data_IF_625793616813
#
_entry.id   IF_625793616813
#
_cell.length_a   1.000
_cell.length_b   1.000
_cell.length_c   1.000
_cell.angle_alpha   90.00
_cell.angle_beta   90.00
_cell.angle_gamma   90.00
#
_symmetry.space_group_name_H-M   'P 1'
#
loop_
_entity.id
_entity.type
_entity.pdbx_description
1 polymer ?
#
# COMPACT_ATOMS: atom_id res chain seq x y z
N UNK A 1 -42.25 56.02 3.77
CA UNK A 1 -40.90 55.70 3.80
C UNK A 1 -40.41 54.59 4.12
N UNK A 2 -40.04 53.19 3.09
CA UNK A 2 -39.70 51.54 3.61
C UNK A 2 -38.58 51.70 3.38
N UNK A 3 -37.55 51.67 4.62
CA UNK A 3 -35.80 51.52 4.58
C UNK A 3 -35.86 50.24 4.55
N UNK A 4 -35.19 49.92 2.55
CA UNK A 4 -34.05 49.13 2.79
C UNK A 4 -32.86 48.69 3.53
N UNK A 5 -32.92 47.85 4.21
CA UNK A 5 -31.31 47.31 4.92
C UNK A 5 -30.87 46.65 3.93
N UNK A 6 -29.75 46.90 3.70
CA UNK A 6 -28.80 45.87 2.68
C UNK A 6 -27.78 45.29 3.57
N UNK A 7 -27.54 44.01 3.37
CA UNK A 7 -27.01 43.46 4.54
C UNK A 7 -25.62 43.20 3.49
N UNK A 8 -24.33 43.34 3.61
CA UNK A 8 -23.09 42.47 2.60
C UNK A 8 -23.11 41.51 2.95
N UNK A 9 -23.11 40.78 2.26
CA UNK A 9 -22.88 38.92 2.21
C UNK A 9 -21.31 38.96 2.64
N UNK A 10 -20.76 38.71 3.46
CA UNK A 10 -19.28 38.66 3.15
C UNK A 10 -19.19 37.09 2.85
N UNK A 11 -18.61 36.68 2.08
CA UNK A 11 -18.10 35.66 0.99
C UNK A 11 -16.69 35.51 1.72
N UNK A 12 -16.76 34.27 3.05
CA UNK A 12 -15.44 34.09 3.65
C UNK A 12 -15.74 32.57 2.57
N UNK A 13 -14.29 32.69 1.67
CA UNK A 13 -14.13 31.66 0.76
C UNK A 13 -12.92 30.54 1.99
N UNK A 14 -14.31 30.05 2.31
CA UNK A 14 -13.14 28.78 2.99
C UNK A 14 -12.72 27.36 1.86
N UNK A 15 -11.03 28.06 1.58
CA UNK A 15 -10.45 27.10 1.40
C UNK A 15 -9.92 25.87 1.84
N UNK A 16 -10.82 25.31 1.87
CA UNK A 16 -10.65 23.42 2.26
C UNK A 16 -9.26 22.66 1.18
N UNK A 17 -7.91 23.11 1.70
CA UNK A 17 -7.24 22.47 0.95
C UNK A 17 -7.58 20.93 1.75
N UNK A 18 -7.86 20.15 0.44
CA UNK A 18 -8.54 18.63 0.91
C UNK A 18 -7.08 17.68 1.11
N UNK A 19 -6.77 17.09 2.12
CA UNK A 19 -6.22 16.41 2.40
C UNK A 19 -5.85 15.47 1.43
N UNK A 20 -4.49 14.82 1.29
CA UNK A 20 -4.22 14.37 -0.49
C UNK A 20 -5.07 12.78 -0.20
N UNK A 21 -5.73 12.86 -0.63
CA UNK A 21 -7.17 11.81 -0.13
C UNK A 21 -6.63 10.53 -0.27
N UNK A 22 -5.35 10.24 -1.12
CA UNK A 22 -4.40 8.77 -1.48
C UNK A 22 -3.61 8.83 0.06
N UNK A 23 -3.24 9.78 0.69
CA UNK A 23 -2.76 9.64 1.54
C UNK A 23 -3.09 8.77 3.11
N UNK A 24 -3.97 9.49 3.02
CA UNK A 24 -5.13 9.33 4.68
C UNK A 24 -5.51 7.92 4.14
N UNK A 25 -6.06 7.55 2.29
CA UNK A 25 -6.56 5.80 2.67
C UNK A 25 -5.23 5.23 2.87
N UNK A 26 -3.72 5.28 2.23
CA UNK A 26 -2.93 4.46 2.75
C UNK A 26 -2.80 4.40 4.12
N UNK A 27 -2.61 5.61 5.19
CA UNK A 27 -2.48 5.20 6.44
C UNK A 27 -3.48 4.36 7.24
N UNK A 28 -4.75 4.35 6.80
CA UNK A 28 -5.83 3.72 7.39
C UNK A 28 -5.36 2.63 6.69
N UNK A 29 -5.20 1.54 5.99
CA UNK A 29 -4.93 0.44 5.23
C UNK A 29 -3.28 -0.08 5.55
N UNK A 30 -2.58 0.77 6.02
CA UNK A 30 -1.30 0.10 6.36
C UNK A 30 -1.59 0.17 7.91
N UNK A 31 -2.22 0.82 8.30
CA UNK A 31 -2.27 0.66 9.91
C UNK A 31 -3.27 -0.51 10.41
N UNK A 32 -3.74 -0.96 9.56
CA UNK A 32 -4.82 -2.31 9.34
C UNK A 32 -4.12 -3.58 9.36
N UNK A 33 -2.81 -3.29 8.58
CA UNK A 33 -2.20 -4.65 8.23
C UNK A 33 -0.70 -4.73 8.59
N UNK A 34 -0.36 -3.49 9.16
CA UNK A 34 0.75 -3.92 9.96
C UNK A 34 1.03 -3.00 11.17
N UNK A 35 2.48 -3.25 12.28
CA UNK A 35 2.38 -2.22 13.02
C UNK A 35 2.64 -0.98 13.12
N UNK A 36 2.66 -0.66 12.18
CA UNK A 36 2.86 1.12 11.59
C UNK A 36 1.55 1.59 11.87
N UNK A 37 1.65 2.79 13.44
CA UNK A 37 0.34 3.60 13.49
C UNK A 37 0.19 4.76 12.47
N UNK A 38 -0.66 5.25 12.44
CA UNK A 38 -0.96 6.48 11.49
C UNK A 38 -0.42 7.60 11.45
N UNK A 39 -0.08 7.64 12.63
CA UNK A 39 0.60 8.90 13.61
C UNK A 39 2.22 8.68 13.66
N UNK A 40 2.94 7.54 13.02
CA UNK A 40 3.99 7.46 12.83
C UNK A 40 4.59 7.92 11.39
N UNK A 41 3.79 8.44 10.81
CA UNK A 41 4.17 8.94 9.70
C UNK A 41 5.16 10.29 9.23
N UNK A 42 5.97 10.54 8.45
CA UNK A 42 6.94 11.72 8.55
C UNK A 42 6.89 12.10 7.01
N UNK A 43 7.41 13.51 6.50
CA UNK A 43 7.36 14.19 5.58
C UNK A 43 8.61 14.40 5.34
N UNK A 44 8.83 13.84 4.54
CA UNK A 44 10.68 14.44 3.66
C UNK A 44 10.78 14.80 2.12
N UNK A 45 10.54 15.88 1.98
CA UNK A 45 10.25 16.68 0.47
C UNK A 45 9.27 16.38 0.18
N UNK A 46 8.26 15.84 -0.82
CA UNK A 46 7.24 15.89 -1.76
C UNK A 46 6.55 14.14 -1.19
N UNK A 47 7.84 13.27 -0.37
CA UNK A 47 7.21 12.36 0.00
C UNK A 47 6.82 11.83 1.50
N UNK A 48 5.51 11.13 1.92
CA UNK A 48 5.38 11.25 3.11
C UNK A 48 6.41 9.07 3.01
N UNK A 49 6.64 9.29 4.66
CA UNK A 49 7.46 7.92 4.86
C UNK A 49 6.75 7.65 6.51
N UNK A 50 6.52 6.07 6.64
CA UNK A 50 6.55 5.53 8.08
C UNK A 50 7.20 4.30 7.59
N UNK A 51 8.30 4.28 8.96
CA UNK A 51 8.89 2.84 9.10
C UNK A 51 8.32 2.11 10.70
N UNK A 52 8.70 1.15 10.30
CA UNK A 52 8.43 -0.34 11.60
C UNK A 52 10.03 -0.90 11.63
N UNK A 53 10.61 -0.86 12.36
CA UNK A 53 11.51 -2.05 13.03
C UNK A 53 11.23 -2.73 14.84
N UNK A 54 11.18 -3.61 14.04
CA UNK A 54 11.00 -4.93 15.47
C UNK A 54 10.25 -6.30 14.73
N UNK A 55 9.76 -6.93 15.91
CA UNK A 55 9.44 -8.16 15.57
C UNK A 55 8.06 -8.20 15.43
N UNK A 56 7.63 -8.18 13.99
CA UNK A 56 6.53 -8.38 13.91
C UNK A 56 5.72 -10.32 13.06
N UNK A 57 5.33 -11.13 13.76
CA UNK A 57 5.04 -12.08 13.56
C UNK A 57 5.75 -13.04 13.28
N UNK A 58 6.56 -13.09 14.61
CA UNK A 58 7.62 -14.16 15.10
C UNK A 58 9.30 -14.14 13.80
N UNK A 59 8.88 -12.78 13.04
CA UNK A 59 10.72 -12.45 12.17
C UNK A 59 10.60 -10.62 12.62
N UNK A 60 12.23 -10.67 12.53
CA UNK A 60 12.22 -9.35 13.33
C UNK A 60 12.66 -8.88 11.66
N UNK A 61 12.22 -7.66 11.59
CA UNK A 61 11.88 -7.06 10.36
C UNK A 61 12.02 -5.36 10.10
N UNK A 62 12.18 -4.72 9.18
CA UNK A 62 12.08 -3.07 9.32
C UNK A 62 11.26 -3.38 7.85
N UNK A 63 10.12 -2.36 8.17
CA UNK A 63 8.78 -1.95 7.08
C UNK A 63 8.95 -0.73 6.85
N UNK A 64 8.95 -0.51 5.56
CA UNK A 64 8.64 0.83 5.12
C UNK A 64 7.91 1.37 4.25
N UNK A 65 7.43 1.91 4.72
CA UNK A 65 6.12 3.06 3.35
C UNK A 65 6.56 4.35 2.84
N UNK A 66 6.66 4.84 1.98
CA UNK A 66 6.28 5.55 1.57
C UNK A 66 5.52 5.93 -0.11
N UNK A 67 4.81 7.09 0.40
CA UNK A 67 3.92 7.75 -0.38
C UNK A 67 4.10 8.89 -1.06
N UNK A 68 3.79 8.93 -2.24
CA UNK A 68 3.89 10.51 -3.19
C UNK A 68 2.90 10.38 -3.79
N UNK A 69 2.33 11.36 -4.49
CA UNK A 69 1.49 12.02 -5.27
C UNK A 69 1.20 10.73 -6.67
N UNK A 70 0.18 10.20 -6.26
CA UNK A 70 0.03 9.19 -7.36
C UNK A 70 0.78 7.73 -7.54
N UNK A 71 2.10 7.55 -5.86
CA UNK A 71 2.86 6.76 -5.73
C UNK A 71 2.80 6.09 -4.52
N UNK A 72 2.95 4.66 -4.83
CA UNK A 72 2.93 3.90 -3.20
C UNK A 72 4.04 3.39 -3.35
N UNK A 73 5.00 3.21 -2.49
CA UNK A 73 5.91 2.18 -2.59
C UNK A 73 5.97 1.29 -0.78
N UNK A 74 5.97 -0.16 -0.49
CA UNK A 74 6.06 -0.55 0.33
C UNK A 74 7.42 -1.85 0.33
N UNK A 75 8.20 -1.94 1.48
CA UNK A 75 9.51 -3.00 1.32
C UNK A 75 9.24 -3.20 2.67
N UNK A 76 9.65 -4.63 2.91
CA UNK A 76 9.79 -5.44 3.72
C UNK A 76 11.06 -5.90 4.14
N UNK A 77 12.19 -6.04 5.04
CA UNK A 77 12.81 -6.76 4.99
C UNK A 77 13.45 -7.06 6.33
N UNK A 78 14.08 -8.73 6.17
CA UNK A 78 14.21 -8.86 7.29
C UNK A 78 15.70 -9.10 7.97
N UNK A 79 15.73 -8.76 9.45
CA UNK A 79 16.92 -8.67 10.12
C UNK A 79 18.21 -10.35 9.62
N UNK A 80 19.19 -9.81 9.53
CA UNK A 80 20.23 -10.90 8.64
C UNK A 80 19.97 -11.80 9.88
N UNK A 81 20.23 -11.58 11.18
CA UNK A 81 20.18 -12.69 12.16
C UNK A 81 18.81 -13.65 12.33
N UNK A 82 17.46 -13.16 11.91
CA UNK A 82 16.24 -14.18 11.52
C UNK A 82 16.29 -14.40 9.70
N UNK A 83 17.76 -14.49 8.94
CA UNK A 83 17.09 -15.19 7.48
C UNK A 83 17.50 -16.61 7.58
N UNK A 84 18.33 -17.54 8.93
CA UNK A 84 17.10 -18.73 9.48
C UNK A 84 15.96 -19.21 9.30
N UNK A 85 15.47 -18.13 9.33
CA UNK A 85 13.81 -18.95 9.61
C UNK A 85 12.90 -18.71 8.38
N UNK A 86 11.97 -19.58 7.91
CA UNK A 86 11.35 -19.58 7.17
C UNK A 86 10.67 -18.44 6.15
N UNK A 87 12.03 -18.05 5.24
CA UNK A 87 11.89 -17.16 4.23
C UNK A 87 10.59 -17.45 3.05
N UNK A 88 9.90 -18.58 3.09
CA UNK A 88 9.11 -18.65 1.94
C UNK A 88 7.82 -18.24 2.42
N UNK A 89 7.66 -18.78 3.61
CA UNK A 89 6.64 -17.89 4.98
C UNK A 89 6.72 -16.48 5.11
N UNK A 90 7.94 -15.79 5.54
CA UNK A 90 7.64 -14.15 5.12
C UNK A 90 7.49 -13.69 4.01
N UNK A 91 7.87 -14.56 2.79
CA UNK A 91 8.07 -14.04 1.69
C UNK A 91 5.90 -14.07 1.45
N UNK A 92 5.77 -15.18 1.21
CA UNK A 92 3.87 -14.77 1.44
C UNK A 92 3.43 -14.43 2.29
N UNK A 93 3.90 -13.83 3.72
CA UNK A 93 2.90 -12.90 4.18
C UNK A 93 3.29 -11.28 3.97
N UNK A 94 4.30 -10.89 3.37
CA UNK A 94 4.72 -9.89 3.00
C UNK A 94 4.36 -9.71 1.34
N UNK A 95 4.09 -10.66 0.77
CA UNK A 95 3.55 -10.39 -0.30
C UNK A 95 1.48 -10.19 -0.26
N UNK A 96 1.30 -10.62 0.64
CA UNK A 96 -0.28 -10.50 1.49
C UNK A 96 -0.10 -9.32 2.05
N UNK A 97 0.68 -8.85 2.57
CA UNK A 97 0.36 -7.19 2.68
C UNK A 97 0.22 -6.19 1.87
N UNK A 98 1.50 -6.36 0.77
CA UNK A 98 0.75 -5.57 -0.66
C UNK A 98 -0.33 -5.85 -1.32
N UNK A 99 -0.86 -7.28 -1.10
CA UNK A 99 -2.10 -7.10 -1.77
C UNK A 99 -3.76 -6.63 -0.75
N UNK A 100 -3.21 -6.75 0.54
CA UNK A 100 -4.02 -6.18 0.76
C UNK A 100 -4.21 -4.49 0.92
N UNK A 101 -3.26 -4.07 0.92
CA UNK A 101 -3.00 -2.28 0.89
C UNK A 101 -3.29 -2.16 -0.21
N UNK A 102 -2.97 -2.77 -1.75
CA UNK A 102 -3.45 -2.36 -2.76
C UNK A 102 -4.76 -2.20 -2.99
N UNK A 103 -5.16 -3.86 -3.30
CA UNK A 103 -6.29 -3.75 -3.44
C UNK A 103 -7.35 -2.78 -2.24
N UNK A 104 -7.47 -2.17 -1.24
CA UNK A 104 -8.11 -0.98 -0.42
C UNK A 104 -8.06 0.60 -1.57
N UNK A 105 -6.60 0.45 -1.87
CA UNK A 105 -6.09 1.76 -2.48
C UNK A 105 -6.87 1.47 -3.66
N UNK A 106 -6.87 0.72 -4.87
CA UNK A 106 -7.11 0.34 -6.21
C UNK A 106 -8.48 0.03 -6.63
N UNK A 107 -9.20 -0.76 -5.61
CA UNK A 107 -10.19 -1.43 -6.42
C UNK A 107 -11.45 -0.47 -5.88
N UNK A 108 -12.40 -0.13 -7.08
CA UNK A 108 -13.46 0.68 -6.58
C UNK A 108 -14.50 -0.36 -5.28
N UNK A 109 -15.31 0.36 -4.55
CA UNK A 109 -15.80 -0.29 -3.69
C UNK A 109 -16.80 -1.20 -4.36
N UNK A 110 -17.51 -1.42 -4.89
CA UNK A 110 -18.49 -2.39 -5.10
C UNK A 110 -17.58 -3.90 -5.52
N UNK A 111 -16.09 -3.52 -6.36
CA UNK A 111 -15.43 -4.68 -6.41
C UNK A 111 -14.58 -5.08 -5.26
N UNK A 112 -14.01 -4.11 -4.18
CA UNK A 112 -13.75 -4.48 -3.00
C UNK A 112 -14.37 -5.01 -2.27
N UNK A 113 -16.18 -4.86 -2.20
CA UNK A 113 -17.20 -5.61 -1.63
C UNK A 113 -17.28 -6.92 -1.99
N UNK A 114 -17.21 -7.22 -3.64
CA UNK A 114 -16.83 -8.56 -4.42
C UNK A 114 -15.99 -9.82 -4.06
N UNK A 115 -14.45 -9.13 -3.63
CA UNK A 115 -13.56 -10.12 -3.20
C UNK A 115 -13.89 -10.59 -2.07
N UNK A 116 -14.46 -9.72 -1.24
CA UNK A 116 -14.02 -9.80 0.41
C UNK A 116 -15.63 -11.21 0.43
N UNK A 117 -16.58 -10.90 -0.62
CA UNK A 117 -17.32 -12.35 -0.57
C UNK A 117 -16.91 -13.82 -0.65
N UNK A 118 -16.88 -14.77 -0.05
CA UNK A 118 -16.38 -15.74 0.24
C UNK A 118 -17.28 -16.85 -1.06
N UNK A 119 -18.25 -16.46 -1.38
CA UNK A 119 -18.92 -17.34 -1.97
C UNK A 119 -18.17 -16.60 -3.98
N UNK A 120 -17.61 -15.77 -3.33
CA UNK A 120 -17.46 -15.09 -5.11
C UNK A 120 -15.91 -15.37 -5.63
N UNK A 121 -15.91 -16.18 -7.07
CA UNK A 121 -14.06 -16.60 -6.97
C UNK A 121 -14.08 -15.52 -8.49
N UNK A 122 -14.61 -14.08 -8.48
CA UNK A 122 -14.25 -13.21 -9.30
C UNK A 122 -12.63 -12.45 -9.25
N UNK A 123 -11.69 -12.77 -9.95
CA UNK A 123 -10.30 -12.37 -10.21
C UNK A 123 -10.76 -10.67 -10.10
N UNK A 124 -9.57 -10.41 -8.90
CA UNK A 124 -9.30 -9.01 -8.77
C UNK A 124 -7.76 -8.14 -9.44
N UNK A 125 -7.50 -9.41 -10.04
CA UNK A 125 -6.17 -8.83 -10.79
C UNK A 125 -4.93 -9.21 -10.53
N UNK A 126 -4.94 -9.25 -8.97
CA UNK A 126 -3.62 -9.21 -8.25
C UNK A 126 -3.11 -10.43 -7.80
N UNK A 127 -3.70 -11.66 -8.44
CA UNK A 127 -3.29 -12.94 -8.33
C UNK A 127 -1.92 -13.16 -9.17
N UNK A 128 -1.20 -12.23 -10.03
CA UNK A 128 0.08 -11.81 -10.76
C UNK A 128 1.63 -11.99 -9.57
N UNK A 129 0.70 -11.45 -8.27
CA UNK A 129 1.46 -10.80 -7.33
C UNK A 129 1.60 -12.17 -5.98
N UNK A 130 0.80 -13.61 -6.57
CA UNK A 130 1.31 -14.38 -5.39
C UNK A 130 2.47 -15.29 -6.22
N UNK A 131 3.31 -15.86 -4.99
CA UNK A 131 4.42 -16.91 -5.05
C UNK A 131 4.84 -17.81 -4.24
N UNK A 132 5.11 -19.00 -4.68
CA UNK A 132 4.75 -19.85 -3.55
C UNK A 132 5.85 -20.23 -2.28
N UNK A 133 7.39 -19.90 -3.48
CA UNK A 133 8.37 -20.00 -2.61
C UNK A 133 9.14 -19.00 -3.21
N UNK A 134 10.43 -18.39 -2.32
CA UNK A 134 11.41 -17.28 -2.94
C UNK A 134 12.27 -17.81 -3.89
N UNK A 135 12.78 -18.93 -4.04
CA UNK A 135 13.77 -20.04 -5.02
C UNK A 135 12.78 -19.75 -6.34
N UNK A 136 11.48 -19.95 -6.28
CA UNK A 136 10.73 -19.55 -7.70
C UNK A 136 10.42 -18.55 -8.30
N UNK A 137 10.30 -17.41 -7.29
CA UNK A 137 9.69 -16.59 -7.79
C UNK A 137 11.03 -15.34 -8.02
N UNK A 138 12.57 -15.79 -7.23
CA UNK A 138 13.47 -14.85 -8.13
C UNK A 138 14.05 -15.82 -9.22
N UNK A 139 13.75 -16.83 -9.30
CA UNK A 139 13.99 -17.35 -10.62
C UNK A 139 13.13 -16.40 -11.41
N UNK A 140 11.84 -16.66 -11.78
CA UNK A 140 11.38 -15.80 -12.98
C UNK A 140 11.36 -14.37 -12.68
N UNK A 141 12.01 -13.77 -11.45
CA UNK A 141 11.72 -12.49 -11.72
C UNK A 141 13.30 -11.76 -12.72
N UNK A 142 14.22 -12.94 -12.74
CA UNK A 142 15.74 -12.71 -12.59
C UNK A 142 15.62 -12.94 -14.88
N UNK A 143 14.81 -14.05 -14.90
CA UNK A 143 14.15 -14.61 -16.31
C UNK A 143 13.34 -13.31 -17.33
N UNK A 144 12.14 -12.80 -16.06
CA UNK A 144 11.26 -11.98 -16.66
C UNK A 144 11.03 -10.96 -16.64
N UNK A 145 11.75 -10.15 -15.16
CA UNK A 145 11.82 -9.22 -15.01
C UNK A 145 11.02 -9.24 -13.50
N UNK A 146 10.50 -8.26 -12.86
CA UNK A 146 9.99 -8.11 -11.34
C UNK A 146 8.28 -8.29 -12.00
N UNK A 147 7.16 -9.14 -11.53
CA UNK A 147 6.17 -9.15 -12.15
C UNK A 147 5.26 -7.45 -12.05
N UNK A 148 4.64 -7.50 -12.82
CA UNK A 148 3.96 -6.04 -12.92
C UNK A 148 2.57 -6.28 -14.07
N UNK A 149 1.41 -5.36 -13.64
CA UNK A 149 0.27 -5.68 -14.18
C UNK A 149 -0.62 -4.03 -13.78
N UNK A 150 -1.12 -3.58 -14.72
CA UNK A 150 -2.28 -2.13 -14.51
C UNK A 150 -3.39 -2.63 -14.16
N UNK A 151 -4.11 -2.46 -13.35
CA UNK A 151 -4.57 -2.20 -12.27
C UNK A 151 -5.87 -1.21 -12.32
N UNK A 152 -6.97 -0.79 -13.01
CA UNK A 152 -7.92 0.57 -12.75
C UNK A 152 -6.36 1.92 -12.80
N UNK A 153 -6.05 1.92 -13.89
CA UNK A 153 -4.97 2.66 -14.19
C UNK A 153 -3.90 2.93 -13.36
N UNK A 154 -3.25 1.78 -12.21
CA UNK A 154 -1.91 1.94 -11.36
C UNK A 154 -1.52 0.19 -12.10
N UNK A 155 -0.38 0.89 -12.19
CA UNK A 155 0.77 -0.10 -12.52
C UNK A 155 1.39 -0.67 -11.39
N UNK A 156 1.19 -1.28 -11.35
CA UNK A 156 1.54 -2.14 -9.94
C UNK A 156 2.16 -3.19 -10.24
N UNK A 157 3.56 -3.54 -9.21
CA UNK A 157 4.75 -4.09 -9.17
C UNK A 157 5.26 -4.96 -7.94
N UNK A 158 6.03 -6.04 -8.03
CA UNK A 158 6.64 -6.74 -6.74
C UNK A 158 7.53 -7.23 -7.72
N UNK A 159 8.62 -7.03 -6.09
CA UNK A 159 10.34 -8.11 -6.39
C UNK A 159 9.96 -8.27 -5.32
N UNK A 160 10.79 -9.97 -5.50
CA UNK A 160 11.16 -10.90 -3.91
C UNK A 160 12.46 -11.07 -4.30
N UNK A 161 13.03 -11.06 -2.89
CA UNK A 161 14.65 -11.73 -2.82
C UNK A 161 14.34 -12.38 -1.51
N UNK A 162 15.93 -13.13 -0.99
CA UNK A 162 15.42 -13.60 0.31
C UNK A 162 15.69 -12.85 1.50
N UNK A 163 14.42 -12.77 2.19
CA UNK A 163 14.15 -12.28 3.28
C UNK A 163 13.98 -10.96 3.12
N UNK A 164 13.61 -10.43 1.49
CA UNK A 164 12.79 -9.10 1.24
C UNK A 164 11.94 -8.91 -0.15
N UNK A 165 11.09 -8.35 0.42
CA UNK A 165 10.01 -7.89 -0.72
C UNK A 165 9.53 -6.53 -0.86
N UNK A 166 9.31 -6.22 -2.02
CA UNK A 166 9.62 -4.59 -2.35
C UNK A 166 8.27 -4.57 -3.38
N UNK A 167 7.37 -3.56 -3.37
CA UNK A 167 5.94 -3.37 -3.67
C UNK A 167 5.65 -2.18 -4.30
N UNK A 168 4.96 -1.48 -5.21
CA UNK A 168 4.93 -0.56 -5.96
C UNK A 168 3.40 -0.33 -6.91
N UNK A 169 2.98 0.85 -6.40
CA UNK A 169 1.72 1.06 -7.25
C UNK A 169 1.84 2.52 -7.59
N UNK A 170 2.14 2.57 -9.02
CA UNK A 170 1.94 4.11 -9.57
C UNK A 170 1.21 4.40 -10.35
N UNK A 171 0.30 5.59 -10.22
CA UNK A 171 -0.69 6.19 -11.13
C UNK A 171 -0.10 6.31 -12.36
N UNK A 172 -1.29 5.54 -13.20
CA UNK A 172 -0.92 5.75 -15.07
C UNK A 172 -1.39 7.28 -15.87
#
# INVERSE_FOLDING_TARGET
MRTLLLIPLLLASLSVSAADSLLEKVKESVSGVTPIDATEWYKKGDTNFAEYEGEYRGVKQKIKVAVKTGEIHIKSEVDRGDLAKDMDAFMRESTLRCNLIFRSIILPADKLAAVTDWNNDESDGFEFMEAETVSESTRHEAMNGAPHKNIYGWDVSIRRELGKTACSAIKS
#
